data_IF_655068799221
#
_entry.id   IF_655068799221
#
_cell.length_a   1.000
_cell.length_b   1.000
_cell.length_c   1.000
_cell.angle_alpha   90.00
_cell.angle_beta   90.00
_cell.angle_gamma   90.00
#
_symmetry.space_group_name_H-M   'P 1'
#
loop_
_entity.id
_entity.type
_entity.pdbx_description
1 polymer ?
#
# COMPACT_ATOMS: atom_id res chain seq x y z
N UNK A 1 21.13 11.09 -26.46
CA UNK A 1 20.43 11.90 -26.48
C UNK A 1 18.53 11.65 -26.70
N UNK A 2 18.40 10.78 -27.96
CA UNK A 2 17.32 10.30 -28.10
C UNK A 2 16.95 9.09 -27.06
N UNK A 3 17.55 8.44 -26.09
CA UNK A 3 17.14 7.73 -25.39
C UNK A 3 16.54 7.77 -23.80
N UNK A 4 16.78 9.32 -23.72
CA UNK A 4 16.08 10.51 -22.30
C UNK A 4 15.04 11.12 -23.03
N UNK A 5 14.82 10.81 -24.27
CA UNK A 5 13.43 11.91 -24.75
C UNK A 5 12.58 10.42 -25.37
N UNK A 6 12.79 9.40 -25.33
CA UNK A 6 12.17 8.24 -25.31
C UNK A 6 11.73 7.80 -23.62
N UNK A 7 12.11 7.76 -22.96
CA UNK A 7 11.53 7.49 -21.43
C UNK A 7 11.19 8.62 -21.14
N UNK A 8 11.35 10.08 -21.21
CA UNK A 8 10.33 11.42 -21.16
C UNK A 8 9.01 10.92 -21.40
N UNK A 9 9.03 10.69 -22.59
CA UNK A 9 7.59 10.71 -23.96
C UNK A 9 6.58 9.49 -23.32
N UNK A 10 7.60 8.12 -22.98
CA UNK A 10 6.79 6.87 -21.76
C UNK A 10 6.25 7.31 -20.60
N UNK A 11 7.34 8.17 -20.23
CA UNK A 11 6.33 8.38 -18.99
C UNK A 11 5.46 9.95 -18.55
N UNK A 12 5.70 10.70 -20.28
CA UNK A 12 4.50 11.73 -20.16
C UNK A 12 3.64 11.34 -20.70
N UNK A 13 3.45 10.35 -21.49
CA UNK A 13 2.61 9.45 -22.03
C UNK A 13 1.14 8.74 -20.78
N UNK A 14 2.26 8.58 -19.51
CA UNK A 14 1.92 7.54 -18.58
C UNK A 14 1.31 8.34 -17.75
N UNK A 15 2.21 9.62 -17.28
CA UNK A 15 1.36 11.03 -16.73
C UNK A 15 0.32 11.31 -17.14
N UNK A 16 -0.05 11.47 -18.45
CA UNK A 16 -0.86 12.02 -19.71
C UNK A 16 -2.52 11.12 -19.12
N UNK A 17 -1.94 9.75 -19.37
CA UNK A 17 -2.85 8.86 -19.20
C UNK A 17 -3.55 8.79 -17.42
N UNK A 18 -2.76 8.77 -16.82
CA UNK A 18 -3.28 9.23 -15.07
C UNK A 18 -3.28 10.51 -14.38
N UNK A 19 -3.29 11.89 -15.44
CA UNK A 19 -3.82 12.99 -15.03
C UNK A 19 -5.15 13.68 -15.96
N UNK A 20 -5.33 12.61 -16.53
CA UNK A 20 -7.06 12.61 -17.11
C UNK A 20 -7.82 11.68 -15.93
N UNK A 21 -8.85 12.45 -14.83
CA UNK A 21 -9.36 11.95 -13.87
C UNK A 21 -10.26 12.46 -14.26
N UNK A 22 -11.30 10.93 -14.99
CA UNK A 22 -12.74 11.13 -15.34
C UNK A 22 -13.19 11.90 -13.84
N UNK A 23 -13.08 12.68 -13.11
CA UNK A 23 -13.93 13.25 -12.16
C UNK A 23 -15.23 12.71 -11.55
N UNK A 24 -15.81 11.99 -12.51
CA UNK A 24 -17.29 11.57 -12.27
C UNK A 24 -16.43 10.05 -11.90
N UNK A 25 -15.91 9.02 -12.46
CA UNK A 25 -15.95 8.17 -11.78
C UNK A 25 -15.17 7.18 -10.52
N UNK A 26 -14.06 8.13 -9.55
CA UNK A 26 -14.31 7.73 -8.29
C UNK A 26 -15.21 8.36 -7.32
N UNK A 27 -15.55 8.88 -7.17
CA UNK A 27 -16.97 9.10 -6.43
C UNK A 27 -18.37 8.26 -7.08
N UNK A 28 -18.33 7.53 -7.88
CA UNK A 28 -19.36 6.82 -8.63
C UNK A 28 -19.00 5.52 -7.76
N UNK A 29 -17.97 5.18 -8.13
CA UNK A 29 -17.26 3.84 -8.00
C UNK A 29 -17.21 3.18 -6.43
N UNK A 30 -17.57 4.61 -5.66
CA UNK A 30 -18.01 4.41 -4.03
C UNK A 30 -19.43 4.66 -3.25
N UNK A 31 -20.25 5.15 -4.44
CA UNK A 31 -21.20 5.36 -4.33
C UNK A 31 -22.38 3.67 -4.48
N UNK A 32 -21.67 2.96 -5.04
CA UNK A 32 -22.10 1.53 -5.23
C UNK A 32 -21.64 0.51 -4.38
N UNK A 33 -21.05 0.51 -3.24
CA UNK A 33 -21.09 -0.19 -1.95
C UNK A 33 -21.78 0.10 -0.70
N UNK A 34 -23.22 0.06 -1.29
CA UNK A 34 -24.19 -0.23 -0.69
C UNK A 34 -24.46 -1.48 -0.03
N UNK A 35 -23.31 -1.95 0.64
CA UNK A 35 -23.67 -3.59 1.06
C UNK A 35 -25.08 -3.54 2.06
N UNK A 36 -25.94 -4.32 1.17
CA UNK A 36 -27.40 -4.89 1.84
C UNK A 36 -27.21 -5.47 3.37
N UNK A 37 -26.77 -4.60 4.28
CA UNK A 37 -27.18 -5.14 5.41
C UNK A 37 -28.57 -6.03 6.11
N UNK A 38 -28.51 -7.18 5.55
CA UNK A 38 -29.43 -8.09 6.20
C UNK A 38 -28.89 -8.54 7.44
N UNK A 39 -29.40 -8.44 8.52
CA UNK A 39 -29.50 -8.41 9.93
C UNK A 39 -30.22 -10.13 10.34
N UNK A 40 -29.65 -10.69 11.02
CA UNK A 40 -29.97 -11.94 11.55
C UNK A 40 -28.95 -12.04 12.89
N UNK A 41 -29.53 -11.83 13.85
CA UNK A 41 -29.20 -11.34 15.47
C UNK A 41 -29.52 -13.09 15.76
N UNK A 42 -29.02 -14.45 15.82
CA UNK A 42 -29.16 -15.15 16.56
C UNK A 42 -28.24 -14.73 18.15
N UNK A 43 -28.62 -15.06 19.34
CA UNK A 43 -28.32 -15.12 20.48
C UNK A 43 -28.55 -16.53 21.09
N UNK A 44 -27.06 -16.67 21.52
CA UNK A 44 -27.19 -18.05 21.84
C UNK A 44 -26.15 -18.31 23.07
N UNK A 45 -26.80 -18.74 24.46
CA UNK A 45 -26.46 -18.88 25.46
C UNK A 45 -25.50 -18.89 26.14
N UNK A 46 -25.29 -18.51 27.82
CA UNK A 46 -23.89 -19.15 28.43
C UNK A 46 -23.77 -20.77 28.71
N UNK A 47 -22.24 -21.18 28.99
CA UNK A 47 -22.38 -22.40 28.93
C UNK A 47 -20.64 -23.39 29.43
N UNK A 48 -20.68 -22.93 30.79
CA UNK A 48 -19.99 -23.28 31.38
C UNK A 48 -18.35 -24.26 31.57
N UNK A 49 -16.90 -24.04 31.92
CA UNK A 49 -16.55 -25.16 32.55
C UNK A 49 -15.20 -26.05 32.08
N UNK A 50 -14.40 -25.43 32.30
CA UNK A 50 -12.81 -26.09 32.78
C UNK A 50 -11.85 -26.92 31.95
N UNK A 51 -10.63 -27.07 32.30
CA UNK A 51 -9.42 -27.90 32.58
C UNK A 51 -9.02 -28.32 31.56
N UNK A 52 -7.54 -27.57 30.74
CA UNK A 52 -6.35 -28.11 30.42
C UNK A 52 -6.18 -29.61 29.97
N UNK A 53 -4.92 -29.15 29.17
CA UNK A 53 -3.63 -29.50 28.46
C UNK A 53 -2.81 -29.44 27.95
N UNK A 54 -1.83 -29.13 27.97
CA UNK A 54 -0.39 -28.78 27.37
C UNK A 54 -0.17 -29.57 25.80
N UNK A 55 0.04 -29.08 25.14
CA UNK A 55 0.82 -29.43 23.69
C UNK A 55 1.66 -28.49 23.10
N UNK A 56 2.93 -28.32 23.56
CA UNK A 56 3.59 -27.60 22.88
C UNK A 56 3.57 -27.77 20.98
N UNK A 57 4.92 -27.54 20.50
CA UNK A 57 4.68 -28.09 18.43
C UNK A 57 3.52 -27.10 17.85
N UNK A 58 4.39 -26.39 16.80
CA UNK A 58 5.47 -26.64 16.35
C UNK A 58 5.72 -24.90 15.12
N UNK A 59 6.50 -24.58 15.72
CA UNK A 59 7.00 -22.94 14.90
C UNK A 59 7.26 -23.52 13.75
N UNK A 60 6.61 -23.97 12.47
CA UNK A 60 7.61 -23.62 11.38
C UNK A 60 7.79 -22.49 11.29
N UNK A 61 9.85 -22.39 11.65
CA UNK A 61 10.63 -21.76 10.91
C UNK A 61 10.68 -22.12 9.30
N UNK A 62 10.10 -21.48 8.32
CA UNK A 62 10.60 -21.41 6.94
C UNK A 62 11.50 -20.77 6.70
N UNK A 63 12.71 -21.31 6.62
CA UNK A 63 13.96 -21.14 6.27
C UNK A 63 13.98 -20.55 4.60
N UNK A 64 14.21 -19.26 5.10
CA UNK A 64 14.44 -17.91 3.55
C UNK A 64 15.43 -18.59 2.45
N UNK A 65 14.89 -18.79 1.50
CA UNK A 65 15.74 -19.33 0.25
C UNK A 65 15.35 -18.19 -0.94
N UNK A 66 15.74 -17.40 -1.54
CA UNK A 66 15.67 -16.22 -2.21
C UNK A 66 16.22 -17.28 -3.77
N UNK A 67 14.92 -17.87 -4.26
CA UNK A 67 15.50 -18.91 -5.58
C UNK A 67 14.33 -18.18 -6.55
N UNK A 68 15.04 -18.31 -7.50
CA UNK A 68 14.70 -18.61 -9.34
C UNK A 68 14.27 -17.77 -10.45
N UNK A 69 14.27 -16.41 -9.92
CA UNK A 69 13.37 -15.33 -10.85
C UNK A 69 14.73 -14.31 -11.22
N UNK A 70 16.03 -14.73 -10.97
CA UNK A 70 16.89 -14.05 -11.38
C UNK A 70 17.26 -13.61 -13.06
N UNK A 71 16.69 -14.85 -14.14
CA UNK A 71 17.38 -15.17 -15.14
C UNK A 71 16.54 -14.28 -16.16
N UNK A 72 15.67 -13.41 -15.80
CA UNK A 72 15.60 -12.12 -16.64
C UNK A 72 16.04 -10.31 -16.64
N UNK A 73 17.33 -10.62 -15.58
CA UNK A 73 18.00 -9.09 -15.71
C UNK A 73 19.70 -9.94 -15.83
N UNK A 74 20.03 -10.56 -16.58
CA UNK A 74 21.26 -11.08 -16.83
C UNK A 74 21.58 -10.60 -18.10
N UNK A 75 21.16 -9.89 -18.69
CA UNK A 75 21.67 -9.84 -20.24
C UNK A 75 21.59 -7.87 -20.42
N UNK A 76 22.67 -6.96 -20.05
CA UNK A 76 23.13 -6.39 -20.35
C UNK A 76 24.30 -5.97 -19.65
N UNK A 77 25.26 -6.31 -20.38
CA UNK A 77 26.82 -6.41 -20.01
C UNK A 77 27.20 -5.09 -19.71
N UNK A 78 28.20 -4.97 -19.06
CA UNK A 78 29.23 -4.16 -17.89
C UNK A 78 30.52 -5.07 -18.19
N UNK A 79 31.14 -4.89 -18.95
CA UNK A 79 33.01 -5.25 -18.56
C UNK A 79 33.83 -4.99 -17.89
N UNK A 80 34.17 -5.06 -16.77
CA UNK A 80 34.85 -4.82 -16.05
C UNK A 80 35.73 -5.88 -15.40
N UNK A 81 37.70 -5.74 -15.23
CA UNK A 81 38.39 -6.93 -15.17
C UNK A 81 38.68 -6.62 -13.95
N UNK A 82 38.65 -8.17 -13.27
CA UNK A 82 40.03 -8.17 -12.81
C UNK A 82 40.32 -7.33 -11.29
N UNK A 83 39.95 -8.11 -9.79
CA UNK A 83 40.28 -7.74 -8.37
C UNK A 83 38.99 -8.30 -7.08
N UNK A 84 40.06 -9.37 -6.73
CA UNK A 84 38.97 -9.92 -5.60
C UNK A 84 38.85 -8.82 -4.38
N UNK A 85 37.52 -8.78 -4.53
CA UNK A 85 36.83 -8.24 -3.32
C UNK A 85 35.62 -8.65 -2.75
N UNK A 86 35.06 -9.50 -2.26
CA UNK A 86 33.60 -10.06 -1.99
C UNK A 86 32.67 -8.56 -1.81
N UNK A 87 32.20 -8.47 -3.63
CA UNK A 87 31.24 -7.12 -4.17
C UNK A 87 30.06 -7.96 -3.98
N UNK A 88 29.24 -7.79 -3.13
CA UNK A 88 27.93 -7.84 -3.07
C UNK A 88 27.28 -7.00 -4.96
N UNK A 89 26.76 -7.59 -5.73
CA UNK A 89 26.50 -7.47 -6.99
C UNK A 89 25.03 -6.18 -6.40
N UNK A 90 25.77 -5.08 -6.27
CA UNK A 90 24.79 -4.48 -6.19
C UNK A 90 23.98 -4.20 -7.76
N UNK A 91 22.89 -4.26 -6.72
CA UNK A 91 21.58 -3.92 -8.00
C UNK A 91 21.52 -1.96 -8.06
N UNK A 92 21.75 -2.17 -9.34
CA UNK A 92 21.37 -0.75 -9.21
C UNK A 92 20.08 -0.26 -9.14
N UNK A 93 20.23 1.17 -8.78
CA UNK A 93 19.12 1.58 -8.04
C UNK A 93 17.99 1.94 -9.02
N UNK A 94 18.59 2.22 -10.55
CA UNK A 94 17.59 2.04 -11.61
C UNK A 94 17.12 0.48 -12.01
N UNK A 95 17.71 -0.32 -11.90
CA UNK A 95 17.53 -1.74 -11.85
C UNK A 95 15.87 -2.29 -11.13
N UNK A 96 16.67 -1.83 -9.35
CA UNK A 96 15.22 -1.78 -8.38
C UNK A 96 14.22 -1.12 -8.45
N UNK A 97 14.37 0.28 -9.09
CA UNK A 97 13.55 1.26 -9.84
C UNK A 97 12.36 0.65 -10.96
N UNK A 98 13.13 -0.24 -11.92
CA UNK A 98 12.23 -0.86 -13.01
C UNK A 98 11.53 -1.97 -12.16
N UNK A 99 12.14 -3.17 -11.54
CA UNK A 99 11.35 -3.99 -10.74
C UNK A 99 10.66 -3.60 -9.87
N UNK A 100 10.53 -2.55 -9.46
CA UNK A 100 9.83 -1.69 -8.12
C UNK A 100 7.87 -1.35 -9.51
N UNK A 101 8.39 -1.00 -10.21
CA UNK A 101 7.43 -0.15 -11.76
C UNK A 101 6.67 -1.79 -12.28
N UNK A 102 7.66 -2.96 -12.64
CA UNK A 102 6.99 -4.24 -13.04
C UNK A 102 5.83 -4.65 -11.58
N UNK A 103 6.72 -5.02 -10.65
CA UNK A 103 5.97 -5.90 -10.24
C UNK A 103 4.55 -5.04 -9.26
N UNK A 104 4.50 -3.65 -9.18
CA UNK A 104 2.87 -2.79 -9.44
C UNK A 104 2.46 -3.54 -10.21
N UNK A 105 2.86 -3.26 -11.33
CA UNK A 105 2.03 -3.47 -12.70
C UNK A 105 1.29 -5.18 -12.69
N UNK A 106 2.52 -6.06 -12.28
CA UNK A 106 1.68 -7.28 -12.17
C UNK A 106 0.84 -7.29 -11.52
N UNK A 107 1.15 -7.04 -10.04
CA UNK A 107 -0.39 -7.06 -8.90
C UNK A 107 -1.38 -5.92 -10.10
N UNK A 108 -1.13 -5.12 -10.14
CA UNK A 108 -2.30 -4.42 -11.09
C UNK A 108 -3.01 -5.57 -11.92
N UNK A 109 -2.26 -6.22 -12.82
CA UNK A 109 -2.53 -7.27 -13.66
C UNK A 109 -3.65 -8.05 -13.39
N UNK A 110 -3.36 -8.74 -12.03
CA UNK A 110 -3.77 -10.13 -10.88
C UNK A 110 -5.14 -9.24 -10.96
N UNK A 111 -5.61 -8.20 -10.87
CA UNK A 111 -7.10 -7.87 -11.08
C UNK A 111 -8.22 -8.63 -11.36
N UNK A 112 -7.69 -9.71 -12.33
CA UNK A 112 -8.92 -10.77 -12.40
C UNK A 112 -9.08 -11.88 -11.33
N UNK A 113 -8.79 -11.91 -10.24
CA UNK A 113 -8.95 -12.69 -9.06
C UNK A 113 -9.34 -12.23 -7.90
N UNK A 114 -9.95 -10.88 -8.07
CA UNK A 114 -10.43 -10.06 -7.00
C UNK A 114 -11.84 -9.36 -6.50
N UNK A 115 -12.51 -10.18 -7.71
CA UNK A 115 -13.83 -9.67 -7.48
C UNK A 115 -14.38 -11.31 -8.08
N UNK A 116 -15.08 -12.19 -6.97
CA UNK A 116 -16.06 -12.99 -7.28
C UNK A 116 -17.39 -12.46 -7.24
N UNK A 117 -18.17 -12.10 -8.57
CA UNK A 117 -19.40 -12.24 -8.96
C UNK A 117 -20.63 -12.82 -9.30
N UNK A 118 -20.03 -14.35 -9.20
CA UNK A 118 -20.83 -15.59 -10.10
C UNK A 118 -20.27 -16.48 -8.39
N UNK A 119 -20.86 -17.17 -7.85
CA UNK A 119 -20.00 -17.70 -6.82
C UNK A 119 -20.75 -19.49 -7.47
N UNK A 120 -18.99 -19.65 -9.17
CA UNK A 120 -19.23 -20.89 -9.49
C UNK A 120 -18.01 -20.95 -9.07
N UNK A 121 -17.89 -22.61 -8.26
CA UNK A 121 -16.64 -23.11 -7.47
C UNK A 121 -15.35 -23.66 -8.32
N UNK A 122 -15.02 -22.56 -9.17
CA UNK A 122 -13.60 -23.13 -9.79
C UNK A 122 -12.36 -23.04 -8.52
N UNK A 123 -12.02 -24.33 -8.25
CA UNK A 123 -11.18 -24.68 -7.00
C UNK A 123 -9.99 -25.13 -7.82
N UNK A 124 -9.26 -24.46 -8.07
CA UNK A 124 -7.69 -24.51 -8.26
C UNK A 124 -6.86 -23.54 -8.66
N UNK A 125 -7.80 -22.44 -9.47
CA UNK A 125 -6.82 -21.01 -10.02
C UNK A 125 -6.51 -20.14 -9.48
N UNK A 126 -7.82 -20.25 -8.47
CA UNK A 126 -7.70 -18.57 -7.90
C UNK A 126 -6.83 -18.61 -6.81
N UNK A 127 -6.64 -20.28 -5.95
CA UNK A 127 -5.67 -20.36 -4.43
C UNK A 127 -4.25 -19.99 -5.64
N UNK A 128 -3.92 -20.38 -6.34
CA UNK A 128 -2.38 -20.09 -6.79
C UNK A 128 -2.23 -18.72 -7.27
N UNK A 129 -3.76 -18.09 -7.81
CA UNK A 129 -3.47 -16.81 -8.24
C UNK A 129 -3.17 -15.50 -7.09
N UNK A 130 -4.10 -15.99 -5.87
CA UNK A 130 -3.78 -15.61 -4.36
C UNK A 130 -2.35 -15.64 -4.24
N UNK A 131 -1.61 -17.02 -4.18
CA UNK A 131 0.01 -17.07 -3.89
C UNK A 131 0.68 -16.04 -4.40
N UNK A 132 0.39 -16.30 -5.67
CA UNK A 132 1.37 -15.44 -7.15
C UNK A 132 1.20 -13.68 -6.77
N UNK A 133 0.25 -13.55 -6.26
CA UNK A 133 0.20 -11.58 -5.71
C UNK A 133 0.19 -12.04 -4.44
N UNK A 134 0.39 -12.61 -3.49
CA UNK A 134 0.78 -12.61 -1.66
C UNK A 134 2.45 -12.33 -2.27
N UNK A 135 3.37 -13.72 -3.10
CA UNK A 135 4.71 -13.62 -3.69
C UNK A 135 4.98 -12.24 -4.06
N UNK A 136 4.18 -11.60 -5.19
CA UNK A 136 4.77 -10.30 -5.38
C UNK A 136 4.56 -8.93 -4.62
N UNK A 137 3.41 -8.98 -3.77
CA UNK A 137 3.73 -7.87 -2.51
C UNK A 137 4.78 -8.30 -1.74
N UNK A 138 4.91 -9.60 -1.63
CA UNK A 138 6.25 -9.91 -0.65
C UNK A 138 7.57 -9.34 -1.48
N UNK A 139 7.84 -9.71 -2.42
CA UNK A 139 8.87 -8.94 -3.57
C UNK A 139 8.97 -7.22 -3.26
N UNK A 140 7.72 -7.18 -3.37
CA UNK A 140 7.20 -5.45 -3.90
C UNK A 140 8.32 -4.77 -2.30
N UNK A 141 7.76 -5.52 -1.04
CA UNK A 141 8.39 -5.37 0.12
C UNK A 141 9.68 -5.48 0.55
N UNK A 142 10.31 -5.96 -0.52
CA UNK A 142 11.94 -6.55 -0.27
C UNK A 142 12.49 -5.60 -1.44
N UNK A 143 12.02 -4.95 -2.36
CA UNK A 143 12.36 -4.04 -3.29
C UNK A 143 12.44 -2.47 -2.33
N UNK A 144 11.54 -2.53 -1.72
CA UNK A 144 11.47 -1.17 -0.90
C UNK A 144 12.65 -1.17 0.13
N UNK A 145 12.58 -2.41 0.92
CA UNK A 145 13.49 -2.12 1.40
C UNK A 145 15.31 -2.24 0.67
N UNK A 146 15.44 -2.84 -0.50
CA UNK A 146 16.51 -2.89 -0.88
C UNK A 146 16.68 -1.12 -1.49
N UNK A 147 15.71 -0.39 -2.09
CA UNK A 147 16.07 0.76 -1.98
C UNK A 147 16.56 1.91 -0.70
N UNK A 148 16.01 1.29 0.58
CA UNK A 148 15.97 1.78 1.79
C UNK A 148 17.48 1.64 1.79
N UNK A 149 18.12 0.65 1.68
CA UNK A 149 19.53 0.36 1.96
C UNK A 149 20.36 1.22 0.91
N UNK A 150 19.95 1.59 -0.29
CA UNK A 150 20.39 2.05 -1.15
C UNK A 150 20.73 3.89 -1.27
N UNK A 151 19.67 4.25 0.25
CA UNK A 151 19.59 5.74 -0.06
C UNK A 151 19.02 6.27 -0.90
N UNK A 152 17.87 5.46 -2.04
CA UNK A 152 16.90 5.77 -3.32
C UNK A 152 14.92 5.83 -2.35
N UNK A 153 15.16 5.75 -1.37
CA UNK A 153 13.44 5.89 -0.60
C UNK A 153 12.40 6.64 -1.84
N UNK A 154 13.04 8.19 -2.09
CA UNK A 154 12.58 9.18 -2.63
C UNK A 154 11.63 8.57 -3.72
N UNK A 155 12.66 8.02 -4.71
CA UNK A 155 12.19 7.14 -6.01
C UNK A 155 10.82 6.39 -5.30
N UNK A 156 10.84 5.40 -4.63
CA UNK A 156 10.07 4.36 -3.94
C UNK A 156 8.46 5.26 -3.66
N UNK A 157 8.73 6.34 -3.13
CA UNK A 157 7.52 7.22 -2.82
C UNK A 157 7.13 7.50 -3.59
N UNK A 158 7.71 8.30 -4.77
CA UNK A 158 6.98 8.85 -5.95
C UNK A 158 6.46 8.02 -6.65
N UNK A 159 6.76 6.80 -7.05
CA UNK A 159 6.41 5.25 -7.80
C UNK A 159 5.22 5.09 -7.03
N UNK A 160 5.11 5.09 -5.17
CA UNK A 160 3.74 4.52 -5.26
C UNK A 160 3.07 5.75 -4.74
N UNK A 161 3.20 7.21 -5.01
CA UNK A 161 2.49 7.85 -4.88
C UNK A 161 1.45 8.16 -6.33
N UNK A 162 1.75 7.15 -7.05
CA UNK A 162 1.47 7.49 -8.46
C UNK A 162 0.62 5.94 -8.89
N UNK A 163 0.63 5.40 -7.79
CA UNK A 163 0.13 4.01 -8.45
C UNK A 163 -1.46 3.95 -7.64
N UNK A 164 -2.70 4.88 -8.53
CA UNK A 164 -3.50 4.35 -8.16
C UNK A 164 -4.41 3.49 -8.43
N UNK A 165 -4.06 3.04 -9.67
CA UNK A 165 -4.88 1.74 -9.54
C UNK A 165 -4.60 0.51 -9.25
N UNK A 166 -3.48 0.82 -8.38
CA UNK A 166 -2.72 -0.63 -7.26
C UNK A 166 -4.16 0.19 -6.30
N UNK A 167 -3.49 1.33 -5.61
CA UNK A 167 -4.27 1.60 -4.29
C UNK A 167 -6.00 1.21 -4.24
N UNK A 168 -6.47 1.28 -5.77
CA UNK A 168 -7.98 1.26 -5.29
C UNK A 168 -8.24 -0.50 -5.49
N UNK A 169 -7.56 -1.25 -6.24
CA UNK A 169 -7.69 -2.43 -6.23
C UNK A 169 -6.95 -2.88 -4.78
N UNK A 170 -6.07 -2.23 -3.79
CA UNK A 170 -6.05 -2.64 -2.54
C UNK A 170 -7.10 -2.79 -1.79
N UNK A 171 -8.01 -2.36 -1.77
CA UNK A 171 -9.26 -2.06 -0.86
C UNK A 171 -9.49 -3.18 -1.14
N UNK A 172 -9.85 -4.02 -1.86
CA UNK A 172 -10.73 -5.38 -2.43
C UNK A 172 -9.71 -6.78 -2.33
N UNK A 173 -8.71 -6.32 -2.13
CA UNK A 173 -7.48 -7.33 -2.38
C UNK A 173 -7.67 -8.55 -1.31
N UNK A 174 -7.20 -9.47 -1.58
CA UNK A 174 -7.51 -10.79 -0.60
C UNK A 174 -6.54 -10.18 1.01
N UNK A 175 -7.18 -10.65 2.23
CA UNK A 175 -6.78 -9.99 3.49
C UNK A 175 -4.88 -10.14 3.41
N UNK A 176 -4.58 -11.40 2.98
CA UNK A 176 -3.02 -11.49 3.24
C UNK A 176 -1.98 -10.24 2.90
N UNK A 177 -2.66 -9.99 1.28
CA UNK A 177 -2.11 -8.94 0.10
C UNK A 177 -2.13 -7.57 0.38
N UNK A 178 -3.94 -6.99 1.12
CA UNK A 178 -3.94 -6.46 1.73
C UNK A 178 -2.86 -5.55 2.84
N UNK A 179 -2.68 -6.82 3.97
CA UNK A 179 -1.66 -6.71 4.81
C UNK A 179 -0.15 -6.43 4.62
N UNK A 180 0.21 -7.02 4.00
CA UNK A 180 1.60 -6.51 2.54
C UNK A 180 1.66 -4.97 2.31
N UNK A 181 0.31 -4.73 1.83
CA UNK A 181 0.22 -3.10 1.21
C UNK A 181 -0.12 -1.88 2.23
N UNK A 182 -0.17 -2.39 3.26
CA UNK A 182 -0.53 -1.76 4.42
C UNK A 182 0.93 -1.99 4.77
N UNK A 183 1.62 -2.77 5.32
CA UNK A 183 3.01 -2.72 5.85
C UNK A 183 3.86 -1.92 4.85
N UNK A 184 3.73 -2.14 3.35
CA UNK A 184 4.50 -1.32 2.44
C UNK A 184 4.17 -0.02 2.66
N UNK A 185 2.98 0.61 2.60
CA UNK A 185 2.81 1.74 3.04
C UNK A 185 3.00 1.93 4.31
N UNK A 186 2.65 1.97 5.12
CA UNK A 186 3.14 2.17 6.52
C UNK A 186 4.84 2.13 6.63
N UNK A 187 5.45 1.50 6.46
CA UNK A 187 6.96 1.44 6.53
C UNK A 187 7.34 2.65 5.48
N UNK A 188 7.10 3.12 3.99
CA UNK A 188 7.23 4.23 3.25
C UNK A 188 6.70 5.56 4.02
N UNK A 189 5.77 5.31 4.99
CA UNK A 189 5.22 6.76 5.49
C UNK A 189 6.13 6.69 6.61
N UNK A 190 6.88 5.39 7.24
CA UNK A 190 7.54 5.82 8.52
C UNK A 190 9.71 6.04 7.79
N UNK A 191 9.47 5.94 6.58
CA UNK A 191 10.77 6.84 6.42
C UNK A 191 10.57 8.24 5.69
N UNK A 192 9.51 9.01 5.49
CA UNK A 192 9.03 10.05 5.46
C UNK A 192 9.62 10.61 6.44
N UNK A 193 8.55 10.33 8.08
CA UNK A 193 8.98 10.56 9.70
C UNK A 193 10.30 10.55 9.76
N UNK A 194 11.31 9.78 8.90
CA UNK A 194 12.91 9.63 9.68
C UNK A 194 13.40 10.06 8.31
N UNK A 195 13.08 10.78 7.52
CA UNK A 195 13.81 11.55 6.48
C UNK A 195 14.45 12.16 6.70
N UNK A 196 15.73 12.96 6.27
CA UNK A 196 16.54 13.81 6.40
C UNK A 196 16.37 14.73 5.16
N UNK A 197 15.48 14.22 4.23
CA UNK A 197 14.67 14.71 2.70
C UNK A 197 13.64 15.36 2.93
N UNK A 198 13.41 16.12 2.00
CA UNK A 198 11.86 16.82 2.17
C UNK A 198 11.56 16.20 1.27
N UNK A 199 10.37 15.67 1.28
CA UNK A 199 9.40 14.85 0.39
C UNK A 199 8.24 16.24 -0.14
N UNK A 200 8.46 16.00 -1.57
CA UNK A 200 7.47 17.12 -2.31
C UNK A 200 5.77 16.72 -1.87
N UNK A 201 5.59 18.27 -1.79
CA UNK A 201 4.12 17.97 -1.29
C UNK A 201 2.98 17.47 -2.06
N UNK A 202 3.44 17.79 -3.17
CA UNK A 202 2.35 16.88 -4.45
C UNK A 202 2.51 15.04 -3.78
N UNK A 203 3.49 14.82 -3.92
CA UNK A 203 3.70 13.22 -3.48
C UNK A 203 2.84 12.96 -2.16
N UNK A 204 3.49 14.18 -1.16
CA UNK A 204 2.61 13.40 0.34
C UNK A 204 1.37 13.55 -0.10
N UNK A 205 0.38 14.72 -0.51
CA UNK A 205 -1.05 14.74 -1.30
C UNK A 205 -1.49 13.73 -1.63
N UNK A 206 -0.51 13.05 -2.89
CA UNK A 206 -0.76 11.48 -3.35
C UNK A 206 -0.87 10.44 -2.77
N UNK A 207 -0.22 10.65 -2.08
CA UNK A 207 0.28 9.36 -0.60
C UNK A 207 -0.98 9.29 -0.24
N UNK A 208 -1.55 10.61 0.99
CA UNK A 208 -2.45 10.34 1.51
C UNK A 208 -3.75 9.89 0.73
N UNK A 209 -4.15 10.87 -0.54
CA UNK A 209 -5.50 10.44 -0.99
C UNK A 209 -5.90 9.15 -1.59
N UNK A 210 -4.93 8.35 -2.15
CA UNK A 210 -4.66 7.09 -3.00
C UNK A 210 -4.93 6.17 -1.57
N UNK A 211 -3.49 6.64 -0.74
CA UNK A 211 -3.30 5.19 0.46
C UNK A 211 -3.97 4.82 1.75
N UNK A 212 -4.40 6.25 2.29
CA UNK A 212 -5.56 6.32 3.49
C UNK A 212 -6.34 5.61 3.37
N UNK A 213 -7.53 5.41 2.55
CA UNK A 213 -8.53 4.58 2.67
C UNK A 213 -7.60 3.21 3.06
N UNK A 214 -6.69 2.64 2.40
CA UNK A 214 -6.46 1.07 2.89
C UNK A 214 -6.41 1.10 4.38
N UNK A 215 -5.52 1.92 4.84
CA UNK A 215 -5.37 2.21 6.59
C UNK A 215 -6.85 2.14 7.12
N UNK A 216 -7.96 2.47 6.39
CA UNK A 216 -9.30 2.78 7.42
C UNK A 216 -9.82 1.31 7.36
N UNK A 217 -9.80 0.57 6.12
CA UNK A 217 -10.21 -1.12 6.01
C UNK A 217 -9.15 -1.95 6.39
N UNK A 218 -8.09 -1.12 6.66
CA UNK A 218 -6.91 -2.12 7.23
C UNK A 218 -7.65 -2.87 9.04
N UNK A 219 -8.46 -3.94 9.17
CA UNK A 219 -8.21 -5.16 9.96
C UNK A 219 -9.68 -6.21 9.80
N UNK A 220 -10.56 -5.68 8.97
CA UNK A 220 -11.68 -7.09 8.77
C UNK A 220 -11.23 -8.46 8.21
N UNK A 221 -10.24 -9.04 9.08
CA UNK A 221 -10.21 -10.46 8.33
C UNK A 221 -9.01 -11.26 9.10
N UNK A 222 -8.12 -10.37 9.50
CA UNK A 222 -6.41 -11.24 10.04
C UNK A 222 -6.57 -11.79 11.34
N UNK A 223 -6.13 -13.10 11.57
CA UNK A 223 -5.87 -13.28 12.90
C UNK A 223 -5.15 -12.50 14.02
N UNK A 224 -3.82 -11.62 13.13
CA UNK A 224 -3.02 -11.06 13.90
C UNK A 224 -3.01 -9.76 13.49
N UNK A 225 -2.80 -8.56 14.00
CA UNK A 225 -1.93 -7.41 13.61
C UNK A 225 -1.14 -7.18 12.75
N UNK A 226 -1.43 -6.40 12.12
CA UNK A 226 -0.26 -6.55 10.93
C UNK A 226 0.95 -5.43 11.49
N UNK A 227 0.39 -4.54 11.92
CA UNK A 227 1.29 -3.66 12.30
C UNK A 227 0.81 -3.01 13.92
N UNK A 228 2.14 -2.77 14.96
CA UNK A 228 2.25 -2.88 16.06
C UNK A 228 1.62 -1.33 16.31
N UNK A 229 1.08 -1.19 17.79
CA UNK A 229 0.22 0.22 18.05
C UNK A 229 1.43 0.89 18.21
N UNK A 230 2.22 0.71 18.19
CA UNK A 230 3.33 1.86 18.03
C UNK A 230 3.91 2.29 16.68
N UNK A 231 3.89 1.44 15.40
CA UNK A 231 3.97 1.75 14.49
C UNK A 231 2.70 2.08 13.83
N UNK A 232 1.41 1.79 14.41
CA UNK A 232 0.03 2.62 13.56
C UNK A 232 -0.05 4.09 14.56
N UNK A 233 0.55 4.63 15.93
CA UNK A 233 0.79 5.79 15.88
C UNK A 233 2.05 6.85 15.39
N UNK A 234 3.23 6.08 15.03
CA UNK A 234 4.20 6.56 14.13
C UNK A 234 3.57 6.80 12.42
N UNK A 235 2.57 6.08 12.31
CA UNK A 235 2.13 6.55 11.11
C UNK A 235 0.63 7.56 10.83
N UNK A 236 0.08 7.88 12.08
CA UNK A 236 -0.94 8.69 12.33
C UNK A 236 -0.01 10.13 12.05
N UNK A 237 0.92 9.82 13.40
CA UNK A 237 1.90 11.21 13.51
C UNK A 237 2.52 12.01 12.08
N UNK A 238 2.60 10.98 11.17
CA UNK A 238 3.30 11.19 10.20
C UNK A 238 2.35 11.94 9.25
N UNK A 239 1.08 10.87 8.76
CA UNK A 239 -0.27 11.54 8.24
C UNK A 239 -0.36 12.93 8.60
N UNK A 240 -0.68 13.12 10.28
CA UNK A 240 -0.90 14.63 10.09
C UNK A 240 0.53 15.76 10.14
N UNK A 241 1.73 15.38 10.08
CA UNK A 241 2.80 16.14 9.79
C UNK A 241 2.28 16.33 7.97
N UNK A 242 2.13 15.64 7.52
CA UNK A 242 1.71 15.44 6.00
C UNK A 242 0.81 16.29 5.66
N UNK A 243 -0.32 16.28 6.12
CA UNK A 243 -1.91 17.28 5.83
C UNK A 243 -1.77 18.90 6.56
N UNK A 244 -0.25 18.69 7.42
CA UNK A 244 -0.32 20.21 8.04
C UNK A 244 0.31 20.34 7.04
N UNK A 245 1.12 19.94 6.00
CA UNK A 245 1.84 20.82 5.07
C UNK A 245 1.33 21.04 3.72
N UNK A 246 0.36 20.32 3.77
CA UNK A 246 -0.59 20.61 2.30
C UNK A 246 -1.59 22.43 2.47
N UNK A 247 -1.66 22.75 1.18
CA UNK A 247 -2.55 23.63 1.18
C UNK A 247 -4.23 23.04 1.59
N UNK A 248 -4.77 24.51 2.19
CA UNK A 248 -5.98 24.35 2.83
C UNK A 248 -7.02 23.42 1.91
N UNK A 249 -7.54 23.67 0.57
CA UNK A 249 -8.03 22.90 -0.15
C UNK A 249 -7.65 21.66 -0.55
N UNK A 250 -6.64 21.31 -0.47
CA UNK A 250 -6.21 19.90 -0.09
C UNK A 250 -6.23 18.94 0.42
N UNK A 251 -6.22 19.85 2.20
CA UNK A 251 -6.71 19.50 3.44
C UNK A 251 -7.64 19.06 3.41
N UNK A 252 -8.81 20.22 3.02
CA UNK A 252 -10.06 19.72 3.09
C UNK A 252 -10.79 17.97 2.30
N UNK A 253 -9.78 18.23 1.09
CA UNK A 253 -10.51 16.70 0.28
C UNK A 253 -9.69 15.36 1.11
N UNK A 254 -8.27 15.60 1.85
CA UNK A 254 -7.93 14.62 2.14
C UNK A 254 -9.11 14.20 4.02
N UNK A 255 -9.11 15.34 4.44
CA UNK A 255 -10.14 14.97 5.50
C UNK A 255 -11.29 14.84 5.23
N UNK A 256 -12.32 15.38 4.37
CA UNK A 256 -13.35 14.51 4.26
C UNK A 256 -13.48 13.18 3.45
N UNK A 257 -12.41 12.88 2.80
CA UNK A 257 -12.41 11.14 2.03
C UNK A 257 -12.14 10.62 3.66
N UNK A 258 -11.40 10.65 4.08
CA UNK A 258 -10.87 10.31 5.30
C UNK A 258 -11.93 9.62 6.51
N UNK A 259 -13.03 10.98 6.83
CA UNK A 259 -13.69 11.20 7.50
C UNK A 259 -15.01 10.52 7.24
N UNK A 260 -15.12 9.97 5.57
CA UNK A 260 -16.39 9.64 4.85
C UNK A 260 -15.91 7.92 5.38
N UNK A 261 -14.78 7.95 5.16
CA UNK A 261 -14.44 6.29 5.34
C UNK A 261 -14.39 5.62 6.32
N UNK A 262 -13.84 6.47 7.40
CA UNK A 262 -13.73 6.26 9.10
C UNK A 262 -15.58 6.10 9.49
N UNK A 263 -15.98 6.80 8.95
CA UNK A 263 -17.56 6.72 9.43
C UNK A 263 -18.21 5.36 9.36
N UNK A 264 -17.63 4.76 8.05
CA UNK A 264 -18.41 3.50 7.18
C UNK A 264 -17.52 2.29 7.93
N UNK A 265 -16.00 2.76 8.11
CA UNK A 265 -15.62 1.60 8.93
C UNK A 265 -15.19 1.09 10.26
N UNK A 266 -15.66 0.00 10.57
CA UNK A 266 -15.53 -0.69 12.21
C UNK A 266 -14.09 -0.54 12.41
N UNK A 267 -13.32 0.48 12.35
CA UNK A 267 -11.89 0.67 12.55
C UNK A 267 -11.64 1.56 13.13
N UNK A 268 -11.39 1.81 14.13
CA UNK A 268 -10.83 2.54 14.95
C UNK A 268 -9.34 3.78 14.75
N UNK A 269 -9.11 3.21 13.58
CA UNK A 269 -7.88 3.49 13.05
C UNK A 269 -8.11 4.05 11.12
N UNK A 270 -6.87 5.09 10.90
CA UNK A 270 -6.08 5.89 11.51
C UNK A 270 -7.41 6.83 12.16
N UNK A 271 -7.02 7.34 13.40
CA UNK A 271 -7.22 8.05 14.29
C UNK A 271 -6.98 9.44 13.65
N UNK A 272 -7.10 10.32 13.01
CA UNK A 272 -7.05 11.68 12.12
C UNK A 272 -7.86 13.21 12.96
N UNK A 273 -8.61 12.56 13.76
CA UNK A 273 -9.73 13.96 14.72
C UNK A 273 -8.93 14.80 14.86
N UNK A 274 -7.48 14.47 15.59
CA UNK A 274 -6.83 16.34 15.89
C UNK A 274 -6.25 16.50 14.86
N UNK A 275 -6.38 16.44 13.22
CA UNK A 275 -6.12 16.96 12.09
C UNK A 275 -7.44 17.52 11.38
N UNK A 276 -8.58 17.17 11.79
CA UNK A 276 -9.44 17.80 11.12
C UNK A 276 -10.33 18.62 12.24
N UNK A 277 -9.95 18.80 13.51
CA UNK A 277 -10.42 19.45 14.40
C UNK A 277 -10.04 20.76 14.23
N UNK A 278 -8.23 21.11 13.67
CA UNK A 278 -7.82 22.37 13.44
C UNK A 278 -8.00 22.49 12.36
N UNK A 279 -8.45 22.00 11.16
CA UNK A 279 -8.54 22.16 9.99
C UNK A 279 -10.30 23.33 10.40
N UNK A 280 -11.46 22.74 10.78
CA UNK A 280 -11.76 23.31 11.75
C UNK A 280 -12.36 24.35 11.92
N UNK A 281 -11.33 24.27 12.82
CA UNK A 281 -10.88 26.00 13.50
C UNK A 281 -10.55 27.32 12.62
N UNK A 282 -9.26 26.50 11.79
CA UNK A 282 -9.06 27.49 10.61
C UNK A 282 -9.85 27.65 9.81
N UNK A 283 -10.74 27.12 9.62
CA UNK A 283 -11.91 27.01 8.50
C UNK A 283 -13.15 28.67 9.07
N UNK A 284 -13.18 28.40 10.13
CA UNK A 284 -14.19 29.09 10.91
C UNK A 284 -13.96 30.36 11.21
N UNK A 285 -12.06 30.50 11.19
CA UNK A 285 -11.74 31.57 11.81
C UNK A 285 -11.57 32.64 10.06
N UNK A 286 -12.00 31.71 9.18
CA UNK A 286 -11.63 32.86 7.61
C UNK A 286 -13.19 32.97 7.29
N UNK A 287 -14.36 32.52 8.03
CA UNK A 287 -15.60 33.18 7.88
C UNK A 287 -16.34 34.41 8.60
N UNK A 288 -15.19 34.87 9.83
CA UNK A 288 -15.81 35.80 10.95
C UNK A 288 -14.90 37.20 10.59
#
# INVERSE_FOLDING_TARGET
MSLLFTWFTMWALRLVSDVIPTSSSLSSSLNHLKITSSSNVMVVDHGDGNNGDGSLLNSTSVSYSPVQNLDLISHDGFLMEGGDHHLQAGLSVEALGRALSHSMWQLQKTRRCMMNDDGEFVGSDQSVEVVGAEKLAQELLWIIHKLRACFAVDEALVQWSLASNLASLSLNANPRVQALLIKISASLLGDIARAEFKVHTQVQYRLLVLWLPLFCYACSGLRYPVLSSSEKIDVERTMERMIASLSATEQEVVLRNWLQDFAICSSDWPNLRPSYDRWCQSSRQLVA
#
